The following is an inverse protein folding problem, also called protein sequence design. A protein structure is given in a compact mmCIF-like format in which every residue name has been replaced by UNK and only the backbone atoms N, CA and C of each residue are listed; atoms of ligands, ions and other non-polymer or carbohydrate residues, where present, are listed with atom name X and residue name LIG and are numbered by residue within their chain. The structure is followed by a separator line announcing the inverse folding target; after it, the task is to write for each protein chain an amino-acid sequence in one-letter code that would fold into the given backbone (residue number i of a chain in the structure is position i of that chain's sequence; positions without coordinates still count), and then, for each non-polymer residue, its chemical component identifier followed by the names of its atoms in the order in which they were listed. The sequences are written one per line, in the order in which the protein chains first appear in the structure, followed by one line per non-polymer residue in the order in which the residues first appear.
data_IF_790242173447
#
_entry.id   IF_790242173447
#
_cell.length_a   1.000
_cell.length_b   1.000
_cell.length_c   1.000
_cell.angle_alpha   90.00
_cell.angle_beta   90.00
_cell.angle_gamma   90.00
#
_symmetry.space_group_name_H-M   'P 1'
#
loop_
_entity.id
_entity.type
_entity.pdbx_description
1 polymer ?
#
# COMPACT_ATOMS: atom_id res chain seq x y z
N UNK A 1 7.18 37.84 72.62
CA UNK A 1 8.64 37.90 72.29
C UNK A 1 9.10 36.92 72.09
N UNK A 2 9.46 36.20 70.71
CA UNK A 2 10.33 35.60 70.50
C UNK A 2 10.43 34.10 70.42
N UNK A 3 10.62 33.02 69.64
CA UNK A 3 10.84 32.62 68.13
C UNK A 3 10.91 31.20 67.98
N UNK A 4 10.82 30.36 67.07
CA UNK A 4 11.06 29.04 65.82
C UNK A 4 9.96 28.44 66.28
N UNK A 5 10.11 27.95 65.04
CA UNK A 5 10.96 27.95 63.74
C UNK A 5 10.20 26.92 62.65
N UNK A 6 10.20 26.92 61.29
CA UNK A 6 9.41 26.61 60.07
C UNK A 6 10.15 25.30 60.06
N UNK A 7 8.78 24.42 59.70
CA UNK A 7 9.20 22.87 59.19
C UNK A 7 7.95 22.11 58.77
N UNK A 8 7.39 22.38 57.93
CA UNK A 8 6.32 21.58 57.00
C UNK A 8 6.87 20.77 55.98
N UNK A 9 7.30 19.88 55.74
CA UNK A 9 8.34 19.40 54.94
C UNK A 9 7.29 19.27 53.61
N UNK A 10 7.56 20.01 52.65
CA UNK A 10 7.26 19.85 51.35
C UNK A 10 8.76 19.15 50.69
N UNK A 11 8.82 17.50 50.67
CA UNK A 11 9.15 16.75 49.85
C UNK A 11 8.47 15.34 49.52
N UNK A 12 7.76 16.41 48.40
CA UNK A 12 7.77 14.79 47.04
C UNK A 12 8.60 14.74 46.51
N UNK A 13 9.37 13.44 46.93
CA UNK A 13 9.48 12.67 46.19
C UNK A 13 9.06 12.25 44.67
N UNK A 14 9.48 13.19 44.12
CA UNK A 14 9.14 13.06 42.37
C UNK A 14 10.05 11.84 41.92
N UNK A 15 9.83 10.67 42.51
CA UNK A 15 11.17 9.55 41.98
C UNK A 15 10.94 9.40 40.41
N UNK A 16 11.96 10.40 40.02
CA UNK A 16 12.46 10.36 38.28
C UNK A 16 11.92 8.57 37.87
N UNK A 17 11.84 8.54 37.37
CA UNK A 17 11.18 7.31 36.42
C UNK A 17 12.26 7.40 35.30
N UNK A 18 13.18 6.60 35.72
CA UNK A 18 14.19 6.34 35.28
C UNK A 18 14.54 5.05 34.67
N UNK A 19 13.98 4.47 33.12
CA UNK A 19 13.96 3.10 32.37
C UNK A 19 15.09 3.05 31.98
N UNK A 20 15.44 1.77 33.08
CA UNK A 20 17.08 1.48 33.15
C UNK A 20 16.98 0.45 32.32
N UNK A 21 16.10 -0.57 31.98
CA UNK A 21 16.39 -1.14 30.52
C UNK A 21 16.70 -0.81 29.75
N UNK A 22 17.92 -1.75 29.37
CA UNK A 22 19.05 -2.02 27.88
C UNK A 22 17.88 -1.98 26.98
N UNK A 23 18.03 -1.06 26.08
CA UNK A 23 17.50 -1.02 24.74
C UNK A 23 18.33 -2.17 23.89
N UNK A 24 17.63 -3.68 23.56
CA UNK A 24 17.46 -4.97 23.15
C UNK A 24 17.07 -4.37 21.93
N UNK A 25 18.35 -4.43 20.95
CA UNK A 25 18.09 -4.12 19.70
C UNK A 25 17.73 -5.90 19.23
N UNK A 26 16.66 -5.77 18.37
CA UNK A 26 16.04 -7.22 17.36
C UNK A 26 16.82 -7.54 16.62
N UNK A 27 17.11 -8.22 15.93
CA UNK A 27 17.97 -8.59 14.69
C UNK A 27 16.68 -9.03 13.81
N UNK A 28 16.77 -7.25 12.51
CA UNK A 28 16.13 -7.43 11.55
C UNK A 28 16.33 -8.43 10.73
N UNK A 29 15.61 -8.91 9.49
CA UNK A 29 15.64 -9.45 8.62
C UNK A 29 16.46 -8.84 7.33
N UNK A 30 17.22 -9.35 6.39
CA UNK A 30 17.73 -8.93 5.04
C UNK A 30 16.40 -8.12 4.50
N UNK A 31 16.76 -7.13 4.31
CA UNK A 31 15.69 -6.20 3.28
C UNK A 31 16.37 -6.01 1.97
N UNK A 32 17.48 -6.74 1.77
CA UNK A 32 17.52 -6.59 0.53
C UNK A 32 16.77 -7.69 -0.70
N UNK A 33 16.40 -6.92 -1.68
CA UNK A 33 15.39 -7.22 -3.01
C UNK A 33 16.02 -8.67 -3.43
N UNK A 34 17.30 -9.02 -3.40
CA UNK A 34 17.91 -10.27 -4.24
C UNK A 34 17.74 -11.57 -2.99
N UNK A 35 17.80 -11.57 -1.75
CA UNK A 35 17.01 -12.37 -0.71
C UNK A 35 15.78 -12.62 -0.64
N UNK A 36 14.98 -11.12 -0.51
CA UNK A 36 13.45 -11.88 -1.10
C UNK A 36 13.24 -12.63 -2.29
N UNK A 37 13.49 -11.92 -3.03
CA UNK A 37 13.49 -12.74 -4.52
C UNK A 37 13.82 -14.19 -4.32
N UNK A 38 14.81 -14.46 -3.79
CA UNK A 38 15.62 -16.15 -3.88
C UNK A 38 14.33 -16.73 -2.69
N UNK A 39 13.92 -16.05 -1.32
CA UNK A 39 13.20 -16.60 -1.21
C UNK A 39 11.95 -17.30 -1.09
N UNK A 40 11.29 -16.15 -2.27
CA UNK A 40 9.97 -16.08 -3.04
C UNK A 40 10.22 -17.45 -4.26
N UNK A 41 11.51 -17.84 -5.25
CA UNK A 41 11.28 -18.39 -5.52
C UNK A 41 11.42 -19.94 -5.07
N UNK A 42 12.10 -20.15 -3.81
CA UNK A 42 12.00 -21.31 -3.15
C UNK A 42 11.00 -21.82 -2.49
N UNK A 43 10.03 -20.97 -2.23
CA UNK A 43 8.32 -21.03 -1.92
C UNK A 43 8.71 -21.46 -0.12
N UNK A 44 9.37 -20.96 0.04
CA UNK A 44 10.04 -21.40 1.59
C UNK A 44 9.65 -20.56 2.46
N UNK A 45 8.43 -19.85 2.83
CA UNK A 45 7.31 -19.07 3.33
C UNK A 45 6.61 -18.31 2.83
N UNK A 46 5.09 -18.97 3.05
CA UNK A 46 3.80 -18.47 2.64
C UNK A 46 3.41 -16.82 2.61
N UNK A 47 4.57 -16.11 3.38
CA UNK A 47 4.11 -14.49 3.03
C UNK A 47 5.19 -14.12 2.47
N UNK A 48 6.30 -15.06 1.77
CA UNK A 48 7.26 -14.04 0.91
C UNK A 48 7.44 -13.29 -0.25
N UNK A 49 6.17 -13.50 -0.70
CA UNK A 49 5.43 -12.62 -2.14
C UNK A 49 5.51 -10.88 -1.22
N UNK A 50 4.33 -10.81 -0.07
CA UNK A 50 4.36 -9.69 0.53
C UNK A 50 5.35 -8.87 0.91
N UNK A 51 6.39 -9.65 1.33
CA UNK A 51 7.53 -9.41 2.03
C UNK A 51 8.48 -8.15 0.59
N UNK A 52 8.81 -9.60 -0.28
CA UNK A 52 8.96 -9.19 -1.86
C UNK A 52 8.65 -7.70 -2.16
N UNK A 53 7.18 -7.14 -1.86
CA UNK A 53 7.09 -6.38 -2.93
C UNK A 53 6.85 -4.53 -2.15
N UNK A 54 7.57 -5.21 -0.81
CA UNK A 54 7.82 -3.95 0.34
C UNK A 54 8.96 -3.29 -0.29
N UNK A 55 9.50 -4.11 -1.31
CA UNK A 55 11.02 -3.90 -1.83
C UNK A 55 10.54 -3.35 -3.11
N UNK A 56 9.55 -2.90 -3.61
CA UNK A 56 9.46 -2.53 -5.02
C UNK A 56 8.37 -1.73 -4.91
N UNK A 57 8.74 -0.50 -5.29
CA UNK A 57 8.21 0.45 -6.13
C UNK A 57 7.03 0.41 -7.03
N UNK A 58 6.38 0.83 -7.23
CA UNK A 58 5.28 0.84 -8.70
C UNK A 58 5.96 2.13 -9.69
N UNK A 59 6.11 1.89 -10.83
CA UNK A 59 6.96 2.94 -11.37
C UNK A 59 5.75 3.96 -11.74
N UNK A 60 4.79 3.87 -11.87
CA UNK A 60 3.12 5.10 -12.52
C UNK A 60 2.18 4.27 -11.26
N UNK A 61 1.22 5.21 -10.97
CA UNK A 61 0.62 5.59 -9.93
C UNK A 61 -1.09 5.97 -10.78
N UNK A 62 -2.19 4.86 -11.40
CA UNK A 62 -3.18 5.70 -11.62
C UNK A 62 -4.31 5.44 -10.55
N UNK A 63 -4.69 7.41 -10.25
CA UNK A 63 -5.63 7.54 -8.67
C UNK A 63 -6.76 7.67 -9.60
N UNK A 64 -8.09 7.30 -9.11
CA UNK A 64 -9.41 7.94 -9.37
C UNK A 64 -9.84 7.07 -10.78
N UNK A 65 -9.55 6.34 -11.10
CA UNK A 65 -9.47 4.79 -12.42
C UNK A 65 -11.65 5.17 -12.61
N UNK A 66 -11.82 5.53 -13.97
CA UNK A 66 -13.04 5.39 -14.16
C UNK A 66 -13.28 3.65 -14.47
N UNK A 67 -14.45 3.02 -13.25
CA UNK A 67 -14.79 1.65 -13.39
C UNK A 67 -16.43 1.04 -13.65
N UNK A 68 -16.72 0.55 -14.51
CA UNK A 68 -18.01 0.12 -14.62
C UNK A 68 -18.90 0.05 -12.80
N UNK A 69 -19.99 0.59 -13.04
CA UNK A 69 -21.05 0.49 -12.05
C UNK A 69 -20.98 -1.02 -11.13
N UNK A 70 -19.89 -1.48 -10.39
CA UNK A 70 -19.65 -2.42 -9.61
C UNK A 70 -18.41 -2.37 -8.53
N UNK A 71 -18.82 -3.13 -7.99
CA UNK A 71 -17.93 -3.24 -6.56
C UNK A 71 -16.47 -4.21 -6.52
N UNK A 72 -15.29 -3.71 -6.75
CA UNK A 72 -14.22 -4.57 -6.95
C UNK A 72 -13.73 -5.11 -5.56
N UNK A 73 -13.45 -6.47 -5.62
CA UNK A 73 -13.20 -6.97 -4.20
C UNK A 73 -11.83 -7.63 -4.25
N UNK A 74 -11.88 -8.64 -5.19
CA UNK A 74 -10.03 -9.00 -4.71
C UNK A 74 -9.87 -10.08 -6.25
N UNK A 75 -7.93 -10.32 -6.45
CA UNK A 75 -8.00 -11.06 -7.15
C UNK A 75 -7.93 -12.39 -6.73
N UNK A 76 -8.18 -13.12 -7.65
CA UNK A 76 -7.84 -14.84 -7.69
C UNK A 76 -6.65 -14.81 -7.06
N UNK A 77 -6.11 -16.48 -6.10
CA UNK A 77 -5.09 -16.42 -5.70
C UNK A 77 -3.64 -16.96 -7.12
N UNK A 78 -4.17 -16.99 -8.19
CA UNK A 78 -3.28 -16.74 -9.06
C UNK A 78 -3.22 -15.89 -9.94
N UNK A 79 -3.82 -14.50 -9.53
CA UNK A 79 -3.69 -13.01 -9.72
C UNK A 79 -4.28 -13.11 -11.68
N UNK A 80 -4.97 -13.94 -12.06
CA UNK A 80 -5.39 -14.26 -13.56
C UNK A 80 -6.59 -13.68 -13.72
N UNK A 81 -7.68 -13.86 -12.43
CA UNK A 81 -8.97 -13.02 -12.66
C UNK A 81 -9.39 -11.80 -11.16
N UNK A 82 -9.95 -10.83 -11.39
CA UNK A 82 -10.79 -9.99 -10.50
C UNK A 82 -11.86 -10.13 -10.64
N UNK A 83 -12.02 -10.46 -9.33
CA UNK A 83 -13.75 -10.47 -8.74
C UNK A 83 -14.02 -9.10 -8.18
N UNK A 84 -15.68 -9.14 -8.85
CA UNK A 84 -15.91 -8.37 -8.23
C UNK A 84 -17.86 -7.87 -8.56
N UNK A 85 -18.56 -7.27 -7.70
CA UNK A 85 -19.66 -7.61 -7.93
C UNK A 85 -20.85 -6.20 -8.54
N UNK A 86 -21.20 -6.80 -8.99
CA UNK A 86 -22.81 -5.73 -9.96
C UNK A 86 -22.84 -5.09 -8.74
N UNK A 87 -23.30 -3.05 -9.15
CA UNK A 87 -23.75 -2.29 -7.53
C UNK A 87 -24.94 -2.34 -7.32
N UNK A 88 -25.82 -3.69 -7.71
CA UNK A 88 -27.18 -3.96 -7.48
C UNK A 88 -27.25 -4.87 -6.24
N UNK A 89 -25.65 -5.54 -6.42
CA UNK A 89 -25.54 -7.10 -5.61
C UNK A 89 -26.19 -8.33 -5.81
N UNK A 90 -26.99 -8.17 -7.04
CA UNK A 90 -27.37 -8.80 -7.53
C UNK A 90 -26.49 -10.47 -8.38
N UNK A 91 -25.30 -9.74 -8.96
CA UNK A 91 -24.67 -10.22 -9.94
C UNK A 91 -23.10 -10.53 -9.75
N UNK A 92 -22.10 -11.63 -9.68
CA UNK A 92 -20.76 -11.63 -9.75
C UNK A 92 -20.08 -11.46 -10.91
N UNK A 93 -19.03 -10.61 -11.25
CA UNK A 93 -18.81 -10.43 -12.62
C UNK A 93 -17.29 -10.89 -11.97
N UNK A 94 -16.55 -11.66 -12.87
CA UNK A 94 -15.32 -12.11 -13.07
C UNK A 94 -14.82 -11.47 -14.71
N UNK A 95 -13.75 -10.62 -13.70
CA UNK A 95 -12.87 -9.81 -15.23
C UNK A 95 -11.52 -10.74 -15.25
N UNK A 96 -10.86 -10.88 -16.23
CA UNK A 96 -9.81 -11.73 -16.80
C UNK A 96 -8.97 -10.10 -16.54
N UNK A 97 -7.64 -10.34 -16.13
CA UNK A 97 -6.87 -9.29 -16.22
C UNK A 97 -5.72 -9.95 -17.29
N UNK A 98 -5.39 -8.78 -17.88
CA UNK A 98 -4.60 -8.67 -18.99
C UNK A 98 -3.20 -8.31 -19.00
N UNK A 99 -2.62 -8.15 -18.03
CA UNK A 99 -1.76 -7.40 -17.63
C UNK A 99 -0.89 -5.84 -17.60
N UNK A 100 -0.05 -5.59 -17.11
CA UNK A 100 0.22 -3.99 -16.92
C UNK A 100 0.62 -3.50 -19.05
N UNK A 101 0.63 -4.14 -19.57
CA UNK A 101 1.36 -4.23 -20.89
C UNK A 101 0.08 -3.73 -21.74
N UNK A 102 -0.86 -4.41 -21.58
CA UNK A 102 -2.12 -3.95 -22.32
C UNK A 102 -2.78 -2.56 -22.21
N UNK A 103 -2.29 -1.88 -21.04
CA UNK A 103 -2.25 -0.41 -20.78
C UNK A 103 -1.43 0.36 -21.36
N UNK A 104 0.07 -0.07 -21.86
CA UNK A 104 1.15 0.08 -22.20
C UNK A 104 1.21 1.08 -23.61
N UNK A 105 0.08 1.47 -24.25
CA UNK A 105 -0.14 2.09 -25.44
C UNK A 105 -0.78 3.50 -24.79
N UNK A 106 -1.71 3.70 -23.26
CA UNK A 106 -2.09 4.89 -22.92
C UNK A 106 -0.82 5.82 -22.50
N UNK A 107 0.28 4.90 -22.27
CA UNK A 107 1.19 5.84 -21.06
C UNK A 107 2.48 6.26 -22.59
N UNK A 108 2.32 6.02 -23.87
CA UNK A 108 3.37 6.30 -24.47
C UNK A 108 3.77 7.52 -24.26
N UNK A 109 3.57 8.91 -24.57
CA UNK A 109 3.13 10.09 -24.52
C UNK A 109 2.97 10.79 -22.81
N UNK A 110 3.21 9.95 -21.53
CA UNK A 110 3.29 10.50 -20.41
C UNK A 110 3.79 11.06 -20.09
N UNK A 111 4.63 10.80 -20.43
CA UNK A 111 6.19 11.07 -19.66
C UNK A 111 6.59 10.49 -18.25
N UNK A 112 7.68 10.90 -18.05
CA UNK A 112 8.18 10.60 -16.54
C UNK A 112 7.80 10.36 -15.04
N UNK A 113 6.11 10.85 -15.42
CA UNK A 113 5.60 11.08 -14.12
C UNK A 113 5.05 10.13 -13.40
N UNK A 114 5.42 9.60 -12.41
CA UNK A 114 5.23 8.72 -11.33
C UNK A 114 3.54 8.37 -10.95
N UNK A 115 2.97 9.55 -11.14
CA UNK A 115 1.39 9.89 -10.60
C UNK A 115 0.38 10.27 -10.90
N UNK A 116 -0.79 9.33 -12.17
CA UNK A 116 -1.77 10.58 -12.82
C UNK A 116 -2.46 10.62 -11.93
N UNK A 117 -2.56 11.92 -12.11
CA UNK A 117 -3.57 12.49 -10.92
C UNK A 117 -5.36 13.11 -11.53
N UNK A 118 -6.06 13.46 -10.99
CA UNK A 118 -7.61 14.06 -11.14
C UNK A 118 -7.14 15.91 -11.58
N UNK A 119 -6.88 15.94 -12.43
CA UNK A 119 -7.02 17.20 -13.31
C UNK A 119 -7.56 18.05 -13.68
N UNK A 120 -8.76 17.39 -14.22
CA UNK A 120 -10.02 17.98 -14.70
C UNK A 120 -10.27 17.12 -16.12
N UNK A 121 -11.34 17.33 -16.21
CA UNK A 121 -11.95 17.11 -17.56
C UNK A 121 -11.49 17.15 -19.06
N UNK A 122 -10.58 16.68 -19.78
CA UNK A 122 -10.24 17.22 -20.93
C UNK A 122 -8.43 16.68 -21.52
N UNK A 123 -7.74 16.08 -19.96
CA UNK A 123 -6.42 15.89 -20.59
C UNK A 123 -5.75 14.62 -20.58
N UNK A 124 -4.78 14.23 -21.15
CA UNK A 124 -3.87 13.20 -21.30
C UNK A 124 -4.35 12.09 -19.89
N UNK A 125 -4.40 12.67 -18.71
CA UNK A 125 -4.51 11.90 -17.76
C UNK A 125 -5.85 11.83 -17.63
N UNK A 126 -7.32 12.04 -18.11
CA UNK A 126 -8.59 11.57 -17.75
C UNK A 126 -8.43 10.51 -19.30
N UNK A 127 -8.22 10.61 -20.46
CA UNK A 127 -8.00 9.63 -21.03
C UNK A 127 -7.33 8.12 -20.75
N UNK A 128 -6.15 8.28 -19.86
CA UNK A 128 -5.54 7.20 -19.21
C UNK A 128 -6.80 6.66 -18.31
N UNK A 129 -7.20 7.65 -17.48
CA UNK A 129 -8.24 6.98 -16.46
C UNK A 129 -9.26 6.29 -17.03
N UNK A 130 -9.99 6.98 -18.05
CA UNK A 130 -10.89 6.44 -18.58
C UNK A 130 -10.92 5.02 -19.24
N UNK A 131 -10.15 5.08 -20.23
CA UNK A 131 -9.61 3.51 -20.51
C UNK A 131 -8.76 2.47 -20.01
N UNK A 132 -7.88 3.21 -18.99
CA UNK A 132 -6.82 1.93 -18.29
C UNK A 132 -7.83 0.86 -18.01
N UNK A 133 -9.30 0.75 -17.29
CA UNK A 133 -10.00 -0.21 -16.22
C UNK A 133 -10.42 -1.63 -17.90
N UNK A 134 -11.08 -0.96 -19.21
CA UNK A 134 -11.39 -1.94 -19.86
C UNK A 134 -9.65 -2.37 -20.40
N UNK A 135 -8.62 -1.60 -20.64
CA UNK A 135 -7.62 -1.89 -21.26
C UNK A 135 -7.14 -3.32 -20.18
N UNK A 136 -7.35 -3.20 -18.77
CA UNK A 136 -6.26 -4.18 -18.09
C UNK A 136 -7.55 -5.41 -17.70
N UNK A 137 -8.72 -5.19 -17.27
CA UNK A 137 -9.91 -5.66 -17.60
C UNK A 137 -10.69 -6.25 -18.61
N UNK A 138 -10.84 -7.39 -18.61
CA UNK A 138 -11.80 -7.93 -19.75
C UNK A 138 -12.83 -8.76 -19.44
N UNK A 139 -14.10 -9.06 -18.99
CA UNK A 139 -15.55 -9.85 -18.77
C UNK A 139 -14.87 -11.17 -19.81
#
# INVERSE_FOLDING_TARGET
MNAAENASAAGGDEAEFVCSERIKFRKFRSQNIVHRLQNRALGLRSHSVREFYQNILPGTTVVNVEKPPCYLRKFSPDGRYLIAFSSDQASLEIYRYMGCSAAGDLFQDWGDSELVSNDGTGGKSYQIRSQIFEKLFKV
#
